data_IF_032212516059
#
_entry.id   IF_032212516059
#
_cell.length_a   1.000
_cell.length_b   1.000
_cell.length_c   1.000
_cell.angle_alpha   90.00
_cell.angle_beta   90.00
_cell.angle_gamma   90.00
#
_symmetry.space_group_name_H-M   'P 1'
#
loop_
_entity.id
_entity.type
_entity.pdbx_description
1 polymer ?
#
# COMPACT_ATOMS: atom_id res chain seq x y z
N UNK A 1 6.38 -3.88 12.79
CA UNK A 1 6.18 -2.59 12.51
C UNK A 1 5.00 -1.86 13.00
N UNK A 2 5.20 -1.05 13.61
CA UNK A 2 3.88 -0.19 14.62
C UNK A 2 3.33 0.98 13.52
N UNK A 3 2.83 0.57 12.46
CA UNK A 3 2.23 1.78 11.49
C UNK A 3 0.79 2.84 12.11
N UNK A 4 0.47 2.11 13.36
CA UNK A 4 -0.61 2.54 14.55
C UNK A 4 -0.58 4.24 14.67
N UNK A 5 0.27 4.64 15.17
CA UNK A 5 1.04 5.93 15.44
C UNK A 5 0.34 6.75 14.38
N UNK A 6 1.03 6.66 12.86
CA UNK A 6 0.51 7.36 12.15
C UNK A 6 -0.95 7.16 12.02
N UNK A 7 -1.67 5.95 11.67
CA UNK A 7 -3.22 5.80 11.32
C UNK A 7 -3.90 6.98 12.25
N UNK A 8 -3.46 6.52 13.94
CA UNK A 8 -3.99 7.07 14.72
C UNK A 8 -4.25 8.66 14.18
N UNK A 9 -2.87 9.69 14.31
CA UNK A 9 -2.68 10.75 13.72
C UNK A 9 -3.31 11.22 12.71
N UNK A 10 -3.69 10.60 11.25
CA UNK A 10 -4.27 10.38 10.50
C UNK A 10 -5.69 10.71 10.88
N UNK A 11 -6.05 9.75 11.65
CA UNK A 11 -7.66 9.67 11.85
C UNK A 11 -8.40 10.32 12.98
N UNK A 12 -7.28 11.28 13.58
CA UNK A 12 -7.55 12.33 14.18
C UNK A 12 -8.10 13.83 13.81
N UNK A 13 -7.34 14.00 12.25
CA UNK A 13 -7.88 14.82 11.67
C UNK A 13 -9.39 15.60 11.70
N UNK A 14 -9.38 16.97 11.81
CA UNK A 14 -10.61 17.70 11.89
C UNK A 14 -11.34 16.99 11.11
N UNK A 15 -12.68 17.30 10.77
CA UNK A 15 -13.74 17.01 10.36
C UNK A 15 -14.07 15.76 9.30
N UNK A 16 -13.06 14.49 9.75
CA UNK A 16 -12.83 13.13 9.23
C UNK A 16 -12.68 13.08 7.94
N UNK A 17 -11.52 13.98 7.37
CA UNK A 17 -10.75 13.58 6.43
C UNK A 17 -10.16 12.91 6.15
N UNK A 18 -9.71 11.90 6.87
CA UNK A 18 -9.36 10.72 6.46
C UNK A 18 -9.99 9.42 7.82
N UNK A 19 -10.39 8.55 6.92
CA UNK A 19 -11.43 7.69 7.51
C UNK A 19 -10.77 6.16 7.58
N UNK A 20 -10.68 5.69 8.61
CA UNK A 20 -10.41 4.06 8.47
C UNK A 20 -11.61 3.19 7.48
N UNK A 21 -11.45 2.52 6.72
CA UNK A 21 -11.71 1.63 5.71
C UNK A 21 -11.35 0.02 5.33
N UNK A 22 -12.10 -0.46 5.24
CA UNK A 22 -11.76 -1.68 4.95
C UNK A 22 -10.86 -1.74 3.65
N UNK A 23 -10.02 -2.51 3.21
CA UNK A 23 -9.63 -2.61 1.89
C UNK A 23 -10.58 -2.73 0.86
N UNK A 24 -9.97 -2.53 -0.34
CA UNK A 24 -10.77 -2.56 -1.61
C UNK A 24 -11.06 -3.62 -2.12
N UNK A 25 -12.13 -4.69 -2.00
CA UNK A 25 -12.13 -5.90 -2.77
C UNK A 25 -12.43 -6.16 -4.36
N UNK A 26 -12.96 -4.69 -4.72
CA UNK A 26 -12.97 -4.39 -6.65
C UNK A 26 -11.41 -5.11 -7.13
N UNK A 27 -10.67 -5.01 -7.06
CA UNK A 27 -9.15 -5.54 -7.87
C UNK A 27 -9.06 -6.92 -7.55
N UNK A 28 -9.32 -7.58 -6.87
CA UNK A 28 -9.43 -9.17 -6.79
C UNK A 28 -10.86 -9.89 -7.46
N UNK A 29 -12.02 -8.85 -7.40
CA UNK A 29 -12.87 -9.22 -8.11
C UNK A 29 -12.68 -9.32 -9.53
N UNK A 30 -12.09 -8.16 -9.70
CA UNK A 30 -11.83 -8.26 -11.52
C UNK A 30 -10.56 -8.98 -12.02
N UNK A 31 -9.98 -9.57 -10.95
CA UNK A 31 -9.12 -10.08 -11.40
C UNK A 31 -9.64 -11.68 -11.90
N UNK A 32 -10.63 -12.13 -10.78
CA UNK A 32 -11.55 -13.25 -10.81
C UNK A 32 -12.53 -13.35 -12.43
N UNK A 33 -12.95 -12.03 -12.53
CA UNK A 33 -13.50 -11.85 -13.45
C UNK A 33 -12.73 -11.87 -14.81
N UNK A 34 -11.70 -11.95 -14.69
CA UNK A 34 -10.67 -11.43 -16.13
C UNK A 34 -10.53 -13.33 -16.12
N UNK A 35 -10.24 -13.90 -14.80
CA UNK A 35 -9.67 -15.47 -15.14
C UNK A 35 -11.17 -16.14 -15.81
N UNK A 36 -12.53 -15.69 -15.36
CA UNK A 36 -13.65 -16.61 -15.87
C UNK A 36 -13.31 -16.06 -17.51
N UNK A 37 -13.04 -14.85 -17.95
CA UNK A 37 -13.28 -14.96 -19.33
C UNK A 37 -12.11 -15.39 -20.26
N UNK A 38 -10.77 -15.64 -19.63
CA UNK A 38 -10.08 -16.78 -19.97
C UNK A 38 -10.43 -17.89 -20.39
N UNK A 39 -11.22 -18.56 -19.24
CA UNK A 39 -11.91 -19.73 -19.58
C UNK A 39 -13.07 -19.78 -20.34
N UNK A 40 -13.73 -19.07 -20.63
CA UNK A 40 -14.46 -18.78 -21.76
C UNK A 40 -14.27 -19.01 -23.06
N UNK A 41 -13.31 -17.75 -23.40
CA UNK A 41 -12.37 -17.57 -24.48
C UNK A 41 -11.55 -19.10 -24.47
N UNK A 42 -11.10 -19.49 -23.96
CA UNK A 42 -10.32 -21.26 -24.29
C UNK A 42 -11.71 -21.79 -24.57
N UNK A 43 -12.73 -22.08 -23.66
CA UNK A 43 -13.69 -22.94 -24.17
C UNK A 43 -14.26 -22.83 -25.53
N UNK A 44 -14.28 -21.55 -26.32
CA UNK A 44 -15.49 -21.61 -27.00
C UNK A 44 -14.22 -20.88 -28.34
N UNK A 45 -13.07 -20.53 -28.58
CA UNK A 45 -12.46 -20.22 -29.78
C UNK A 45 -11.02 -21.02 -29.65
N UNK A 46 -10.67 -21.77 -28.52
CA UNK A 46 -9.70 -22.81 -28.71
C UNK A 46 -9.82 -24.36 -28.54
N UNK A 47 -11.34 -24.48 -28.26
CA UNK A 47 -11.74 -25.93 -27.83
C UNK A 47 -11.48 -26.68 -29.04
N UNK A 48 -10.88 -26.69 -30.14
CA UNK A 48 -10.61 -27.84 -31.28
C UNK A 48 -9.08 -27.77 -31.31
N UNK A 49 -8.44 -26.72 -30.60
CA UNK A 49 -6.60 -26.35 -30.58
C UNK A 49 -6.01 -27.04 -29.24
N UNK A 50 -5.74 -28.05 -29.14
CA UNK A 50 -4.66 -28.38 -27.91
C UNK A 50 -3.70 -27.79 -27.95
N UNK A 51 -3.58 -26.34 -28.25
CA UNK A 51 -1.66 -25.70 -28.12
C UNK A 51 -1.72 -25.26 -27.24
N UNK A 52 -0.01 -24.78 -26.60
CA UNK A 52 0.49 -24.10 -26.00
C UNK A 52 -0.14 -22.93 -25.37
N UNK A 53 -1.13 -22.30 -26.34
CA UNK A 53 -1.82 -21.59 -26.26
C UNK A 53 -3.23 -21.16 -25.23
N UNK A 54 -3.63 -22.67 -25.67
CA UNK A 54 -5.08 -22.88 -24.87
C UNK A 54 -4.49 -23.39 -23.29
N UNK A 55 -3.65 -24.69 -23.39
CA UNK A 55 -3.12 -24.86 -21.99
C UNK A 55 -2.52 -23.39 -21.14
N UNK A 56 -2.31 -22.52 -22.20
CA UNK A 56 -1.59 -21.32 -21.06
C UNK A 56 -2.76 -20.41 -20.48
N UNK A 57 -4.13 -20.42 -21.38
CA UNK A 57 -5.02 -19.59 -21.20
C UNK A 57 -5.83 -20.23 -19.82
N UNK A 58 -6.12 -21.94 -19.86
CA UNK A 58 -6.59 -22.28 -18.95
C UNK A 58 -5.78 -22.26 -17.85
N UNK A 59 -4.50 -22.68 -17.73
CA UNK A 59 -3.84 -22.44 -16.34
C UNK A 59 -4.07 -21.18 -15.58
N UNK A 60 -3.92 -20.40 -16.85
CA UNK A 60 -3.82 -18.78 -16.14
C UNK A 60 -5.14 -18.18 -16.02
N UNK A 61 -6.13 -18.78 -16.56
CA UNK A 61 -7.68 -18.58 -15.91
C UNK A 61 -8.06 -18.99 -14.47
N UNK A 62 -7.55 -20.16 -14.12
CA UNK A 62 -7.79 -20.98 -12.74
C UNK A 62 -7.37 -20.28 -11.82
N UNK A 63 -5.66 -19.85 -12.18
CA UNK A 63 -4.80 -19.04 -11.00
C UNK A 63 -5.64 -17.81 -10.96
N UNK A 64 -5.56 -16.96 -12.02
CA UNK A 64 -6.59 -15.69 -11.56
C UNK A 64 -7.78 -16.14 -10.54
N UNK A 65 -8.51 -17.06 -11.21
CA UNK A 65 -9.66 -17.19 -10.33
C UNK A 65 -9.39 -17.49 -8.98
N UNK A 66 -8.91 -18.51 -8.54
CA UNK A 66 -8.34 -18.68 -7.75
C UNK A 66 -7.71 -18.10 -6.42
N UNK A 67 -6.87 -17.32 -7.15
CA UNK A 67 -6.41 -15.84 -6.18
C UNK A 67 -7.25 -15.08 -6.01
N UNK A 68 -8.16 -14.56 -7.27
CA UNK A 68 -9.66 -13.79 -6.95
C UNK A 68 -10.39 -14.21 -5.22
N UNK A 69 -10.14 -15.52 -5.42
CA UNK A 69 -11.25 -15.62 -4.46
C UNK A 69 -10.97 -15.57 -3.14
N UNK A 70 -9.75 -15.96 -2.86
CA UNK A 70 -8.20 -15.96 -1.75
C UNK A 70 -8.54 -14.57 -1.33
N UNK A 71 -8.16 -13.94 -2.50
CA UNK A 71 -7.79 -12.63 -2.15
C UNK A 71 -9.09 -11.60 -1.24
N UNK A 72 -10.09 -12.02 -2.46
CA UNK A 72 -11.90 -11.22 -1.54
C UNK A 72 -11.71 -11.87 0.29
N UNK A 73 -11.89 -13.12 0.00
CA UNK A 73 -11.80 -14.13 1.59
C UNK A 73 -11.07 -13.40 2.47
N UNK A 74 -9.89 -12.86 2.41
CA UNK A 74 -8.62 -12.36 3.46
C UNK A 74 -8.66 -10.79 3.60
N UNK A 75 -9.70 -10.26 2.71
CA UNK A 75 -9.80 -8.98 2.79
C UNK A 75 -11.11 -9.02 3.40
N UNK A 76 -12.19 -9.65 3.33
CA UNK A 76 -13.08 -9.36 4.11
C UNK A 76 -13.32 -9.78 5.61
N UNK A 77 -12.34 -11.08 5.58
CA UNK A 77 -12.06 -11.66 6.80
C UNK A 77 -11.57 -10.65 7.88
N UNK A 78 -10.22 -9.99 7.27
CA UNK A 78 -9.09 -9.00 7.72
C UNK A 78 -10.00 -7.74 8.56
N UNK A 79 -9.49 -8.11 9.96
CA UNK A 79 -9.88 -6.36 10.83
C UNK A 79 -8.91 -5.43 9.93
N UNK A 80 -8.17 -5.59 9.76
CA UNK A 80 -7.00 -4.33 9.05
C UNK A 80 -8.02 -2.97 8.37
N UNK A 81 -7.52 -1.84 8.97
CA UNK A 81 -8.49 -0.74 8.45
C UNK A 81 -7.11 0.05 7.27
N UNK A 82 -7.78 0.57 6.79
CA UNK A 82 -6.76 1.53 5.63
C UNK A 82 -6.92 2.68 6.11
N UNK A 83 -6.17 3.55 5.61
CA UNK A 83 -6.69 5.03 5.95
C UNK A 83 -6.95 5.33 4.44
N UNK A 84 -8.20 5.92 4.49
CA UNK A 84 -9.20 6.43 3.28
C UNK A 84 -8.97 7.70 3.35
N UNK A 85 -8.54 8.47 2.46
CA UNK A 85 -8.98 10.11 2.24
C UNK A 85 -10.31 10.56 1.31
N UNK A 86 -10.96 11.15 2.48
CA UNK A 86 -12.29 11.73 1.74
C UNK A 86 -12.60 12.69 0.74
N UNK A 87 -11.56 13.51 0.95
CA UNK A 87 -11.39 14.50 -0.18
C UNK A 87 -10.68 13.83 -1.70
N UNK A 88 -9.78 13.11 -1.29
CA UNK A 88 -9.32 12.55 -2.59
C UNK A 88 -9.81 11.35 -3.30
N UNK A 89 -11.24 11.16 -2.17
CA UNK A 89 -11.72 9.79 -2.64
C UNK A 89 -11.27 8.57 -3.18
N UNK A 90 -10.18 8.12 -2.77
CA UNK A 90 -8.87 7.38 -2.43
C UNK A 90 -8.30 6.79 -1.62
N UNK A 91 -8.00 5.63 -1.44
CA UNK A 91 -7.08 4.93 -0.21
C UNK A 91 -5.40 5.91 -0.22
N UNK A 92 -5.04 5.78 0.79
CA UNK A 92 -3.79 6.54 1.06
C UNK A 92 -3.23 5.22 0.55
N UNK A 93 -1.90 5.75 -0.40
CA UNK A 93 -0.80 4.72 -0.95
C UNK A 93 -0.01 4.13 0.26
N UNK A 94 0.58 3.16 0.77
CA UNK A 94 1.95 3.07 1.52
C UNK A 94 2.80 2.80 0.93
N UNK A 95 4.11 3.54 1.93
CA UNK A 95 5.34 3.53 1.63
C UNK A 95 6.40 3.76 2.10
N UNK A 96 6.91 2.47 2.16
CA UNK A 96 8.60 2.37 2.60
C UNK A 96 9.70 2.81 2.06
N UNK A 97 10.78 3.35 2.66
CA UNK A 97 11.76 3.40 2.89
C UNK A 97 13.07 3.45 3.51
N UNK A 98 13.60 3.32 3.23
CA UNK A 98 15.10 3.23 4.07
C UNK A 98 15.98 4.22 3.89
N UNK A 99 16.91 4.28 5.20
CA UNK A 99 17.45 5.29 5.18
C UNK A 99 18.50 5.37 6.23
N UNK A 100 20.34 5.81 5.74
CA UNK A 100 21.50 5.94 6.28
C UNK A 100 21.01 6.17 7.93
N UNK A 101 21.98 6.13 9.42
CA UNK A 101 21.87 6.83 10.31
C UNK A 101 22.25 7.98 10.38
N UNK A 102 23.37 8.69 9.41
CA UNK A 102 23.51 9.89 9.30
C UNK A 102 22.61 10.96 8.42
N UNK A 103 21.56 10.48 7.76
CA UNK A 103 20.32 11.24 7.41
C UNK A 103 19.49 11.66 8.37
N UNK A 104 19.03 10.81 9.45
CA UNK A 104 18.05 11.11 10.54
C UNK A 104 17.64 12.83 10.73
N UNK A 105 19.11 13.31 10.93
CA UNK A 105 18.65 15.10 11.38
C UNK A 105 18.42 15.64 10.24
N UNK A 106 18.76 15.39 9.31
CA UNK A 106 18.05 16.02 7.81
C UNK A 106 16.75 15.77 7.10
N UNK A 107 16.69 14.22 7.71
CA UNK A 107 15.30 13.99 7.26
C UNK A 107 13.72 14.48 8.70
N UNK A 108 14.66 14.65 9.78
CA UNK A 108 13.95 15.41 10.64
C UNK A 108 13.42 16.77 10.48
N UNK A 109 14.71 16.97 9.77
CA UNK A 109 14.53 18.68 9.50
C UNK A 109 13.14 19.28 8.25
N UNK A 110 13.73 18.10 6.98
CA UNK A 110 12.84 18.06 5.93
C UNK A 110 11.47 17.48 5.91
N UNK A 111 11.26 17.00 7.25
CA UNK A 111 10.01 16.48 7.37
C UNK A 111 9.10 17.73 8.44
N UNK A 112 10.09 18.37 9.30
CA UNK A 112 9.67 19.23 9.82
C UNK A 112 8.73 20.84 9.11
N UNK A 113 9.99 21.37 8.35
CA UNK A 113 9.50 21.99 7.43
C UNK A 113 9.07 21.71 6.32
N UNK A 114 8.34 21.00 6.17
CA UNK A 114 7.22 20.13 5.36
C UNK A 114 7.74 20.04 3.66
N UNK A 115 9.08 20.22 3.68
CA UNK A 115 9.76 19.76 2.26
C UNK A 115 10.07 18.28 1.68
N UNK A 116 8.88 18.30 0.82
CA UNK A 116 8.64 17.05 -0.10
C UNK A 116 10.25 16.81 -0.80
N UNK A 117 9.98 17.78 -1.35
CA UNK A 117 11.17 17.58 -2.44
C UNK A 117 12.67 16.69 -1.61
N UNK A 118 13.36 17.58 -0.67
CA UNK A 118 14.16 17.28 -0.22
C UNK A 118 14.16 15.96 0.62
N UNK A 119 12.83 15.40 1.34
CA UNK A 119 13.02 14.08 1.30
C UNK A 119 12.49 12.91 0.70
N UNK A 120 12.02 13.54 -0.82
CA UNK A 120 11.86 12.73 -2.18
C UNK A 120 13.57 12.44 -2.86
N UNK A 121 14.08 13.48 -2.28
CA UNK A 121 15.72 13.53 -3.51
C UNK A 121 16.92 12.70 -2.53
N UNK A 122 16.53 12.34 -0.98
CA UNK A 122 17.58 11.65 -0.03
C UNK A 122 17.74 10.31 -1.11
N UNK A 123 18.84 10.13 -0.35
CA UNK A 123 19.67 8.66 -0.48
C UNK A 123 19.06 7.37 -0.28
N UNK A 124 18.55 6.67 -0.96
CA UNK A 124 18.12 5.21 0.00
C UNK A 124 18.75 4.31 -0.09
N UNK A 125 18.87 3.24 1.16
CA UNK A 125 19.77 2.40 1.05
C UNK A 125 18.34 0.95 1.64
N UNK A 126 19.16 -0.16 1.38
CA UNK A 126 18.38 -1.41 1.79
C UNK A 126 18.53 -1.94 3.02
N UNK A 127 19.05 -1.56 3.66
CA UNK A 127 19.35 -1.70 4.98
C UNK A 127 18.20 -1.39 6.25
N UNK A 128 17.88 -1.38 6.65
CA UNK A 128 16.53 -1.32 7.69
C UNK A 128 16.89 -0.15 8.94
N UNK A 129 18.12 0.11 9.08
CA UNK A 129 18.69 0.90 10.21
C UNK A 129 17.46 2.10 10.76
N UNK A 130 16.92 3.08 9.49
CA UNK A 130 16.18 3.95 9.61
C UNK A 130 15.24 3.44 8.84
N UNK A 131 13.92 3.81 9.03
CA UNK A 131 13.14 3.92 8.48
C UNK A 131 11.78 4.86 7.93
N UNK A 132 11.35 5.54 7.02
CA UNK A 132 10.30 5.79 6.91
C UNK A 132 9.44 5.82 6.26
N UNK A 133 7.98 6.06 6.91
CA UNK A 133 6.94 5.58 6.64
C UNK A 133 5.98 6.86 6.20
N UNK A 134 5.59 6.23 4.69
CA UNK A 134 4.63 7.47 4.14
C UNK A 134 3.07 6.76 3.86
N UNK A 135 2.19 7.32 4.13
CA UNK A 135 1.21 7.60 3.62
C UNK A 135 0.76 8.52 2.50
N UNK A 136 0.13 8.21 1.50
CA UNK A 136 -0.02 9.41 0.47
C UNK A 136 -1.32 9.28 -0.34
N UNK A 137 -1.64 10.58 -0.24
CA UNK A 137 -2.53 10.46 -1.52
C UNK A 137 -2.45 11.94 -2.05
N UNK A 138 -3.35 12.34 -3.11
CA UNK A 138 -3.23 13.14 -4.03
C UNK A 138 -3.38 14.72 -3.44
N UNK A 139 -3.93 14.87 -1.98
CA UNK A 139 -4.06 15.70 -1.35
C UNK A 139 -2.88 15.96 0.05
N UNK A 140 -2.66 14.96 0.15
CA UNK A 140 -2.08 14.61 1.74
C UNK A 140 -0.63 13.56 1.57
N UNK A 141 0.28 13.72 2.18
CA UNK A 141 1.13 13.25 3.31
C UNK A 141 1.47 13.13 4.57
N UNK A 142 1.24 11.77 4.78
CA UNK A 142 1.89 11.59 6.28
C UNK A 142 3.03 10.42 6.40
N UNK A 143 4.01 11.48 7.37
CA UNK A 143 5.45 11.03 7.37
C UNK A 143 5.86 10.03 9.15
N UNK A 144 6.05 9.49 8.91
CA UNK A 144 6.67 8.57 10.36
C UNK A 144 8.02 7.96 10.23
N UNK A 145 9.04 8.80 11.56
CA UNK A 145 10.20 8.20 10.81
C UNK A 145 10.86 7.04 12.47
N UNK A 146 11.11 6.14 12.03
CA UNK A 146 11.43 5.15 13.02
C UNK A 146 13.06 4.42 13.10
N UNK A 147 13.60 4.08 14.34
CA UNK A 147 14.97 3.85 14.06
C UNK A 147 14.94 1.85 14.29
N UNK A 148 15.68 0.95 14.00
CA UNK A 148 15.41 -0.22 14.15
C UNK A 148 16.53 -0.23 15.47
N UNK A 149 16.53 -0.92 16.68
CA UNK A 149 17.10 -1.08 17.73
C UNK A 149 16.76 -2.09 18.52
N UNK A 150 17.13 -3.03 19.18
CA UNK A 150 16.84 -4.18 20.15
C UNK A 150 15.60 -5.08 19.78
N UNK A 151 15.80 -5.36 18.92
CA UNK A 151 14.54 -6.13 18.02
C UNK A 151 13.26 -5.57 17.56
N UNK A 152 13.13 -3.70 18.03
CA UNK A 152 11.68 -3.13 18.11
C UNK A 152 12.06 -2.14 17.00
N UNK A 153 10.84 -1.41 16.23
CA UNK A 153 11.55 -0.05 15.62
C UNK A 153 10.68 1.06 16.57
N UNK A 154 11.37 1.76 17.03
CA UNK A 154 11.51 3.46 17.83
C UNK A 154 11.17 4.57 16.84
N UNK A 155 9.96 4.98 17.60
CA UNK A 155 9.15 6.51 16.46
C UNK A 155 10.94 7.21 17.06
N UNK A 156 11.07 8.27 16.00
CA UNK A 156 12.21 8.72 16.15
C UNK A 156 11.64 10.20 16.04
N UNK A 157 10.10 10.53 15.84
CA UNK A 157 9.65 11.67 16.00
C UNK A 157 8.24 11.34 15.89
N UNK A 158 7.18 12.17 16.08
CA UNK A 158 5.58 12.57 15.77
C UNK A 158 5.38 12.40 14.74
N UNK A 159 4.36 11.47 13.94
CA UNK A 159 4.16 12.06 12.75
C UNK A 159 3.57 13.40 12.31
N UNK A 160 4.02 13.43 11.15
CA UNK A 160 3.67 14.61 10.25
C UNK A 160 2.75 14.69 9.38
N UNK A 161 2.24 15.33 9.35
CA UNK A 161 0.71 15.62 7.92
C UNK A 161 1.03 16.48 7.39
N UNK A 162 1.26 16.62 5.69
CA UNK A 162 1.27 17.78 5.40
C UNK A 162 0.46 17.57 4.08
N UNK A 163 -0.16 18.87 4.05
CA UNK A 163 -1.33 19.05 3.21
C UNK A 163 -0.60 19.59 1.76
N UNK A 164 -1.07 18.78 0.95
CA UNK A 164 -0.26 19.75 -0.76
C UNK A 164 -1.45 20.71 -1.92
#
# INVERSE_FOLDING_TARGET
MNTENICKALYALPGGVVAPRKESVTTPIVLAIIGVAFLIINSTVLSDTADALSMTLLCAGIALIIYGIIAVMMRLNSSRRVPYDNEARSYMRYRERYYDRELVAALRRAIADGDIEAIDSMPTTNIAAVTLIEYRSSHRRAYGLYEYGEAEYRPLSEPKIINK
#
